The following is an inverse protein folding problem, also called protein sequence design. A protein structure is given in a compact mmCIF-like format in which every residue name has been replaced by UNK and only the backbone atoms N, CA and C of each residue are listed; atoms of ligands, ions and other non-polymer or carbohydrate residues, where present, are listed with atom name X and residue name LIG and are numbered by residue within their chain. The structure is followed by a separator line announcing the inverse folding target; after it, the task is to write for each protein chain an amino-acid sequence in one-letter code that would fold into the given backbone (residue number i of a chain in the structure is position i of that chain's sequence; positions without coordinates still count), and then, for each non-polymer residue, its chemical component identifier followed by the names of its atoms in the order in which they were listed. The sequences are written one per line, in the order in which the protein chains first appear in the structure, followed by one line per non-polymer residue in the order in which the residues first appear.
data_IF_758597793140
#
_entry.id   IF_758597793140
#
_cell.length_a   1.000
_cell.length_b   1.000
_cell.length_c   1.000
_cell.angle_alpha   90.00
_cell.angle_beta   90.00
_cell.angle_gamma   90.00
#
_symmetry.space_group_name_H-M   'P 1'
#
loop_
_entity.id
_entity.type
_entity.pdbx_description
1 polymer ?
#
# COMPACT_ATOMS: atom_id res chain seq x y z
N UNK A 1 46.23 49.62 -46.31
CA UNK A 1 46.91 48.14 -46.14
C UNK A 1 45.50 47.61 -45.16
N UNK A 2 44.87 46.59 -45.44
CA UNK A 2 43.53 45.67 -44.84
C UNK A 2 44.47 44.89 -43.88
N UNK A 3 44.21 44.89 -42.56
CA UNK A 3 45.04 43.61 -41.88
C UNK A 3 43.61 42.58 -42.10
N UNK A 4 44.07 41.92 -42.40
CA UNK A 4 43.29 40.17 -42.59
C UNK A 4 43.17 39.70 -41.18
N UNK A 5 42.60 39.66 -40.32
CA UNK A 5 42.24 38.34 -39.09
C UNK A 5 42.78 36.91 -39.69
N UNK A 6 43.86 36.17 -39.17
CA UNK A 6 43.46 35.09 -39.16
C UNK A 6 42.29 34.69 -38.21
N UNK A 7 41.44 34.01 -38.84
CA UNK A 7 40.29 33.21 -37.86
C UNK A 7 40.94 32.56 -37.25
N UNK A 8 41.00 32.70 -35.47
CA UNK A 8 41.53 31.65 -34.35
C UNK A 8 40.69 30.07 -35.04
N UNK A 9 41.43 29.13 -35.25
CA UNK A 9 41.52 27.94 -35.40
C UNK A 9 40.96 27.36 -33.98
N UNK A 10 39.38 27.14 -33.91
CA UNK A 10 39.06 26.38 -32.69
C UNK A 10 40.28 24.91 -32.94
N UNK A 11 40.61 24.27 -31.47
CA UNK A 11 41.62 22.85 -31.08
C UNK A 11 40.13 22.09 -31.19
N UNK A 12 39.45 21.59 -32.86
CA UNK A 12 38.75 20.42 -32.75
C UNK A 12 38.97 19.05 -32.20
N UNK A 13 40.04 18.65 -31.80
CA UNK A 13 40.33 17.34 -31.28
C UNK A 13 40.58 17.46 -29.68
N UNK A 14 40.67 18.65 -29.14
CA UNK A 14 40.53 19.04 -27.65
C UNK A 14 39.18 19.17 -27.39
N UNK A 15 38.67 19.46 -28.29
CA UNK A 15 36.51 19.78 -28.31
C UNK A 15 35.68 18.29 -28.39
N UNK A 16 36.47 17.78 -29.57
CA UNK A 16 36.46 16.16 -29.79
C UNK A 16 35.91 15.55 -28.73
N UNK A 17 37.35 15.40 -27.86
CA UNK A 17 37.91 14.49 -26.59
C UNK A 17 36.97 14.86 -25.36
N UNK A 18 36.57 16.17 -25.07
CA UNK A 18 35.83 16.36 -24.03
C UNK A 18 34.65 16.21 -24.18
N UNK A 19 33.80 16.09 -25.47
CA UNK A 19 32.79 16.31 -25.90
C UNK A 19 32.64 14.57 -25.96
N UNK A 20 33.33 13.46 -26.16
CA UNK A 20 33.33 12.23 -26.22
C UNK A 20 33.24 11.79 -24.46
N UNK A 21 34.11 12.26 -23.89
CA UNK A 21 34.14 11.73 -22.60
C UNK A 21 32.86 12.09 -21.94
N UNK A 22 32.32 13.37 -22.09
CA UNK A 22 30.74 13.70 -21.87
C UNK A 22 29.72 13.11 -22.32
N UNK A 23 29.88 12.06 -23.44
CA UNK A 23 28.94 11.21 -24.45
C UNK A 23 28.73 9.60 -23.39
N UNK A 24 30.01 9.36 -22.74
CA UNK A 24 30.51 8.22 -22.47
C UNK A 24 29.95 8.20 -20.65
N UNK A 25 30.06 9.32 -20.54
CA UNK A 25 29.95 9.62 -18.64
C UNK A 25 28.29 9.67 -18.59
N UNK A 26 27.22 10.66 -19.58
CA UNK A 26 26.14 10.03 -19.53
C UNK A 26 25.75 8.88 -19.92
N UNK A 27 26.55 8.47 -21.07
CA UNK A 27 26.24 7.01 -21.33
C UNK A 27 26.30 5.62 -19.92
N UNK A 28 27.46 6.05 -19.61
CA UNK A 28 27.57 4.89 -18.29
C UNK A 28 26.86 5.52 -17.10
N UNK A 29 26.55 7.09 -16.91
CA UNK A 29 25.69 7.43 -15.65
C UNK A 29 24.25 6.97 -15.72
N UNK A 30 24.09 7.31 -16.79
CA UNK A 30 21.74 7.00 -17.14
C UNK A 30 21.75 5.68 -17.40
N UNK A 31 21.73 4.87 -16.85
CA UNK A 31 21.73 3.39 -16.65
C UNK A 31 20.55 3.70 -15.41
N UNK A 32 19.48 4.57 -15.47
CA UNK A 32 18.10 4.88 -14.92
C UNK A 32 17.76 3.53 -14.59
N UNK A 33 18.09 2.63 -13.61
CA UNK A 33 17.51 1.34 -12.98
C UNK A 33 15.92 1.81 -12.84
N UNK A 34 15.23 1.47 -13.56
CA UNK A 34 13.45 1.91 -13.21
C UNK A 34 13.25 0.44 -11.82
N UNK A 35 13.98 0.96 -11.06
CA UNK A 35 13.48 0.59 -9.72
C UNK A 35 11.75 0.76 -9.41
N UNK A 36 11.04 0.30 -9.68
CA UNK A 36 9.52 -0.40 -9.99
C UNK A 36 9.52 0.12 -8.56
N UNK A 37 10.07 1.03 -8.14
CA UNK A 37 9.06 1.05 -6.66
C UNK A 37 7.65 0.84 -6.04
N UNK A 38 7.55 0.57 -5.38
CA UNK A 38 5.82 0.36 -4.58
C UNK A 38 5.52 1.73 -4.38
N UNK A 39 4.62 2.43 -5.17
CA UNK A 39 4.28 4.05 -5.52
C UNK A 39 3.10 4.19 -4.13
N UNK A 40 3.75 4.13 -3.03
CA UNK A 40 2.95 4.15 -1.71
C UNK A 40 2.81 5.27 -0.76
N UNK A 41 1.14 6.19 -0.76
CA UNK A 41 0.96 7.00 0.26
C UNK A 41 1.56 6.82 1.40
N UNK A 42 2.39 7.29 2.15
CA UNK A 42 2.86 7.16 3.86
C UNK A 42 1.21 6.77 4.40
N UNK A 43 1.43 6.11 5.32
CA UNK A 43 -0.05 6.01 6.05
C UNK A 43 0.07 7.08 6.99
N UNK A 44 -0.83 7.70 7.08
CA UNK A 44 -1.10 8.98 8.25
C UNK A 44 -1.18 8.46 9.12
N UNK A 45 0.09 9.25 10.09
CA UNK A 45 1.37 9.07 11.14
C UNK A 45 -0.12 8.90 12.30
N UNK A 46 -0.52 7.62 12.78
CA UNK A 46 -1.16 7.13 13.62
C UNK A 46 -0.88 7.61 15.21
N UNK A 47 -0.79 8.99 15.79
CA UNK A 47 -0.04 9.50 16.95
C UNK A 47 -1.75 8.44 18.21
N UNK A 48 -2.18 7.85 17.91
CA UNK A 48 -3.00 6.64 18.98
C UNK A 48 -1.88 6.28 19.59
N UNK A 49 -1.42 6.34 20.86
CA UNK A 49 -1.06 5.93 21.97
C UNK A 49 -0.95 4.13 21.41
N UNK A 50 0.37 3.67 21.70
CA UNK A 50 0.48 1.87 21.75
C UNK A 50 -0.81 1.66 23.28
N UNK A 51 -1.74 2.00 23.27
CA UNK A 51 -2.80 1.70 24.09
C UNK A 51 -3.12 -0.09 24.38
N UNK A 52 -3.12 -0.45 25.17
CA UNK A 52 -3.55 -2.17 24.86
C UNK A 52 -4.13 -2.59 23.99
N UNK A 53 -3.30 -2.76 22.85
CA UNK A 53 -3.79 -3.81 21.96
C UNK A 53 -4.48 -5.07 22.00
N UNK A 54 -5.80 -5.40 21.99
CA UNK A 54 -6.19 -6.46 22.38
C UNK A 54 -5.36 -7.95 21.47
N UNK A 55 -5.67 -8.72 21.67
CA UNK A 55 -4.73 -9.64 20.55
C UNK A 55 -5.62 -10.32 19.65
N UNK A 56 -7.04 -10.41 20.39
CA UNK A 56 -8.20 -10.90 19.41
C UNK A 56 -8.40 -9.38 17.88
N UNK A 57 -7.82 -8.33 17.91
CA UNK A 57 -7.76 -6.99 17.17
C UNK A 57 -6.40 -7.58 16.56
N UNK A 58 -5.56 -8.39 16.56
CA UNK A 58 -4.50 -8.95 15.47
C UNK A 58 -4.54 -9.78 14.96
N UNK A 59 -4.14 -9.54 13.16
CA UNK A 59 -4.48 -10.71 12.31
C UNK A 59 -2.68 -10.85 12.33
N UNK A 60 -2.07 -11.95 12.55
CA UNK A 60 -0.73 -11.75 12.54
C UNK A 60 -0.30 -12.90 11.02
N UNK A 61 0.32 -12.11 10.14
CA UNK A 61 0.83 -13.03 8.99
C UNK A 61 2.07 -12.68 8.85
N UNK A 62 2.93 -14.03 8.62
CA UNK A 62 4.32 -14.35 8.62
C UNK A 62 4.66 -15.24 7.80
N UNK A 63 5.86 -15.04 7.20
CA UNK A 63 6.28 -15.79 6.15
C UNK A 63 7.95 -16.36 6.76
N UNK A 64 7.97 -17.60 6.26
CA UNK A 64 9.21 -18.20 6.88
C UNK A 64 10.23 -18.13 5.84
N UNK A 65 11.54 -18.72 5.71
CA UNK A 65 12.48 -18.79 4.76
C UNK A 65 12.39 -19.75 3.33
N UNK A 66 11.29 -20.65 4.02
CA UNK A 66 11.24 -21.40 2.74
C UNK A 66 9.60 -20.55 2.01
N UNK A 67 9.56 -19.59 2.67
CA UNK A 67 8.29 -18.69 1.51
C UNK A 67 6.78 -19.53 1.38
N UNK A 68 7.00 -19.88 3.16
CA UNK A 68 5.64 -20.46 3.67
C UNK A 68 4.59 -19.58 4.31
N UNK A 69 3.68 -19.19 3.93
CA UNK A 69 2.92 -18.39 4.93
C UNK A 69 1.88 -18.91 5.94
N UNK A 70 1.78 -18.39 6.83
CA UNK A 70 1.19 -18.65 8.39
C UNK A 70 0.52 -17.20 8.73
N UNK A 71 -0.69 -17.90 8.75
CA UNK A 71 -1.66 -16.84 9.86
C UNK A 71 -2.59 -17.03 10.68
N UNK A 72 -1.78 -15.96 11.72
CA UNK A 72 -2.10 -16.29 13.26
C UNK A 72 -1.40 -18.00 13.69
N UNK A 73 -0.17 -18.28 13.77
CA UNK A 73 0.64 -19.50 14.03
C UNK A 73 0.24 -21.27 13.06
N UNK A 74 -0.80 -20.61 12.06
CA UNK A 74 -0.88 -21.39 10.88
C UNK A 74 -0.93 -21.04 9.85
N UNK A 75 -0.92 -22.42 8.98
CA UNK A 75 -0.15 -22.64 7.76
C UNK A 75 -0.83 -22.58 6.74
N UNK A 76 -1.18 -21.35 5.80
CA UNK A 76 -2.49 -21.08 5.04
C UNK A 76 -2.02 -20.43 3.23
N UNK A 77 -2.69 -21.67 2.46
CA UNK A 77 -2.56 -21.44 1.12
C UNK A 77 -2.34 -19.64 0.95
N UNK A 78 -1.72 -19.30 -0.11
CA UNK A 78 -1.85 -17.55 -0.41
C UNK A 78 -3.37 -17.33 -1.33
N UNK A 79 -4.27 -18.46 -1.63
CA UNK A 79 -5.42 -18.12 -2.13
C UNK A 79 -6.52 -18.15 -0.85
N UNK A 80 -6.43 -18.38 0.05
CA UNK A 80 -7.07 -18.26 0.91
C UNK A 80 -7.02 -17.21 1.89
N UNK A 81 -5.96 -16.56 2.18
CA UNK A 81 -5.29 -15.39 2.98
C UNK A 81 -5.86 -14.13 2.78
N UNK A 82 -6.83 -13.83 1.52
CA UNK A 82 -7.42 -12.58 1.55
C UNK A 82 -9.14 -13.01 2.38
N UNK A 83 -9.22 -14.19 2.01
CA UNK A 83 -10.86 -14.83 2.64
C UNK A 83 -10.66 -14.53 3.95
N UNK A 84 -9.44 -14.72 4.47
CA UNK A 84 -8.95 -14.97 6.04
C UNK A 84 -9.26 -13.40 6.31
N UNK A 85 -8.60 -12.97 6.10
CA UNK A 85 -8.40 -11.19 6.09
C UNK A 85 -9.81 -10.22 6.41
N UNK A 86 -9.98 -11.29 5.10
CA UNK A 86 -11.74 -10.20 5.04
C UNK A 86 -12.83 -10.70 6.11
N UNK A 87 -12.67 -12.03 6.83
CA UNK A 87 -13.43 -12.58 7.25
C UNK A 87 -12.88 -11.91 9.32
N UNK A 88 -12.03 -11.92 9.31
CA UNK A 88 -11.03 -11.03 10.52
C UNK A 88 -11.61 -9.48 10.09
N UNK A 89 -11.64 -8.89 9.27
CA UNK A 89 -11.84 -7.51 9.32
C UNK A 89 -13.08 -7.03 9.49
N UNK A 90 -14.08 -7.88 9.18
CA UNK A 90 -15.57 -7.69 8.80
C UNK A 90 -16.49 -8.40 9.97
N UNK A 91 -15.27 -9.06 11.15
CA UNK A 91 -15.90 -9.84 12.38
C UNK A 91 -17.14 -9.27 12.83
N UNK A 92 -17.16 -7.79 13.16
CA UNK A 92 -17.72 -7.53 14.55
C UNK A 92 -17.83 -7.65 15.60
N UNK A 93 -16.90 -8.40 16.48
CA UNK A 93 -17.14 -9.35 17.27
C UNK A 93 -17.86 -8.57 18.71
N UNK A 94 -18.22 -7.26 18.49
CA UNK A 94 -18.82 -6.66 19.94
C UNK A 94 -20.02 -6.37 19.75
N UNK A 95 -20.89 -6.86 20.84
CA UNK A 95 -22.64 -7.00 21.40
C UNK A 95 -23.21 -5.81 20.42
N UNK A 96 -24.34 -5.66 19.93
CA UNK A 96 -25.48 -5.26 19.49
C UNK A 96 -25.50 -3.93 20.81
N UNK A 97 -25.50 -4.67 21.76
CA UNK A 97 -25.79 -3.30 23.55
C UNK A 97 -24.06 -2.37 23.20
N UNK A 98 -23.39 -2.43 22.69
CA UNK A 98 -22.14 -1.65 22.66
C UNK A 98 -22.00 -0.28 21.95
N UNK A 99 -22.15 0.55 22.68
CA UNK A 99 -21.66 1.44 21.54
C UNK A 99 -20.90 1.99 20.20
N UNK A 100 -19.95 1.01 20.45
CA UNK A 100 -18.78 1.15 19.12
C UNK A 100 -19.25 -0.54 18.25
N UNK A 101 -20.82 -1.03 18.47
CA UNK A 101 -21.40 -2.23 17.44
C UNK A 101 -21.29 -1.75 15.74
N UNK A 102 -20.94 -2.90 15.68
CA UNK A 102 -20.80 -2.68 14.05
C UNK A 102 -22.05 -3.13 13.33
N UNK A 103 -22.53 -2.01 12.51
CA UNK A 103 -23.72 -2.09 11.97
C UNK A 103 -23.78 -2.38 10.84
N UNK A 104 -22.72 -2.03 9.90
CA UNK A 104 -22.62 -2.52 8.88
C UNK A 104 -21.69 -3.54 8.45
N UNK A 105 -20.95 -4.95 9.40
CA UNK A 105 -20.33 -5.81 8.96
C UNK A 105 -21.08 -7.17 8.89
N UNK A 106 -20.46 -8.09 7.69
CA UNK A 106 -21.10 -8.91 7.54
C UNK A 106 -20.79 -10.38 8.19
N UNK A 107 -19.36 -10.42 9.51
CA UNK A 107 -19.20 -11.46 9.64
C UNK A 107 -19.90 -12.47 10.81
N UNK A 108 -18.74 -13.42 11.20
CA UNK A 108 -19.58 -14.31 12.04
C UNK A 108 -19.74 -13.62 13.17
N UNK A 109 -19.46 -11.92 13.59
CA UNK A 109 -19.35 -11.44 14.90
C UNK A 109 -18.60 -12.69 16.08
N UNK A 110 -17.65 -13.44 15.84
CA UNK A 110 -17.07 -14.17 16.85
C UNK A 110 -16.57 -13.12 17.87
N UNK A 111 -16.80 -13.81 19.11
CA UNK A 111 -16.31 -12.74 20.41
C UNK A 111 -14.88 -13.15 20.49
N UNK A 112 -13.77 -13.52 20.14
CA UNK A 112 -12.38 -14.20 20.11
C UNK A 112 -11.84 -13.59 19.23
N UNK A 113 -12.35 -12.79 18.14
CA UNK A 113 -11.76 -12.19 16.58
C UNK A 113 -12.02 -10.76 16.57
N UNK A 114 -11.86 -10.38 15.80
CA UNK A 114 -11.74 -8.77 15.53
C UNK A 114 -13.15 -7.99 15.80
N UNK A 115 -13.09 -7.04 17.06
CA UNK A 115 -14.08 -6.91 17.55
C UNK A 115 -14.61 -5.57 16.89
N UNK A 116 -14.37 -5.20 15.66
CA UNK A 116 -14.32 -3.83 14.87
C UNK A 116 -13.26 -3.47 13.69
N UNK A 117 -13.81 -2.72 12.48
CA UNK A 117 -12.99 -2.89 11.36
C UNK A 117 -11.80 -1.60 11.99
N UNK A 118 -12.26 -0.73 12.76
CA UNK A 118 -11.58 0.03 13.16
C UNK A 118 -10.42 -0.11 14.25
N UNK A 119 -10.57 -1.36 14.85
CA UNK A 119 -9.77 -2.14 16.04
C UNK A 119 -8.95 -2.91 15.25
N UNK A 120 -9.50 -3.69 13.88
CA UNK A 120 -8.71 -4.63 13.52
C UNK A 120 -7.39 -4.09 12.93
N UNK A 121 -6.25 -4.91 13.12
CA UNK A 121 -4.98 -4.49 12.56
C UNK A 121 -3.98 -6.09 11.89
N UNK A 122 -3.84 -5.60 10.79
CA UNK A 122 -2.93 -6.44 9.85
C UNK A 122 -1.43 -6.48 10.14
N UNK A 123 -0.73 -7.53 10.89
CA UNK A 123 0.76 -7.51 10.89
C UNK A 123 1.25 -8.31 9.74
N UNK A 124 2.42 -8.07 9.67
CA UNK A 124 3.38 -9.12 8.55
C UNK A 124 4.37 -8.76 8.97
N UNK A 125 5.08 -10.16 9.27
CA UNK A 125 6.24 -10.63 9.32
C UNK A 125 7.15 -11.08 8.37
N UNK A 126 8.23 -10.81 7.73
CA UNK A 126 8.96 -11.88 6.89
C UNK A 126 10.24 -11.95 7.37
N UNK A 127 10.87 -12.96 7.54
CA UNK A 127 12.20 -13.75 7.32
C UNK A 127 13.13 -12.92 6.55
N UNK A 128 14.33 -12.64 6.69
CA UNK A 128 15.19 -11.70 5.98
C UNK A 128 15.97 -12.63 4.87
N UNK A 129 15.47 -14.25 4.62
CA UNK A 129 15.46 -15.03 3.42
C UNK A 129 14.15 -15.19 2.49
N UNK A 130 12.87 -14.62 3.27
CA UNK A 130 11.84 -14.63 2.44
C UNK A 130 12.53 -14.02 0.98
N UNK A 131 11.48 -14.88 0.05
CA UNK A 131 11.45 -14.59 -1.31
C UNK A 131 10.45 -12.76 -1.55
N UNK A 132 11.02 -12.25 -2.53
CA UNK A 132 10.57 -10.43 -2.38
C UNK A 132 9.38 -11.18 -3.33
N UNK A 133 8.98 -11.72 -4.32
CA UNK A 133 7.95 -12.16 -4.80
C UNK A 133 6.59 -12.64 -3.91
N UNK A 134 7.04 -13.25 -2.99
CA UNK A 134 5.86 -13.78 -1.99
C UNK A 134 5.96 -12.71 -0.94
N UNK A 135 6.48 -11.99 -0.51
CA UNK A 135 6.19 -10.77 0.50
C UNK A 135 4.92 -9.95 -0.16
N UNK A 136 5.64 -9.46 -1.70
CA UNK A 136 4.71 -8.99 -2.73
C UNK A 136 3.48 -9.72 -2.36
N UNK A 137 3.33 -10.44 -2.96
CA UNK A 137 1.71 -11.37 -3.27
C UNK A 137 0.62 -11.56 -2.22
N UNK A 138 1.40 -11.73 -0.96
CA UNK A 138 1.02 -11.59 0.61
C UNK A 138 0.49 -10.31 0.33
N UNK A 139 1.37 -9.06 0.50
CA UNK A 139 0.55 -7.61 0.79
C UNK A 139 -0.48 -7.38 -0.34
N UNK A 140 -0.47 -7.85 -1.56
CA UNK A 140 -1.60 -7.30 -2.79
C UNK A 140 -2.75 -8.52 -1.97
N UNK A 141 -2.71 -9.78 -1.77
CA UNK A 141 -3.84 -10.10 -0.79
C UNK A 141 -4.31 -9.63 0.05
N UNK A 142 -3.46 -8.85 1.59
CA UNK A 142 -4.12 -7.88 2.15
C UNK A 142 -4.76 -6.36 1.63
N UNK A 143 -4.54 -5.90 0.74
CA UNK A 143 -4.59 -4.70 0.34
C UNK A 143 -6.25 -4.91 -0.82
N UNK A 144 -6.14 -6.18 -1.14
CA UNK A 144 -6.96 -6.97 -1.79
C UNK A 144 -8.54 -6.95 -1.14
N UNK A 145 -7.96 -8.02 0.26
CA UNK A 145 -9.17 -7.55 1.34
C UNK A 145 -9.91 -6.19 1.48
N UNK A 146 -8.50 -5.30 1.86
CA UNK A 146 -9.45 -3.62 2.48
C UNK A 146 -10.37 -3.65 1.07
N UNK A 147 -10.14 -3.28 -0.29
CA UNK A 147 -9.94 -3.05 -1.24
C UNK A 147 -12.13 -4.15 -1.81
N UNK A 148 -11.86 -4.68 -1.12
CA UNK A 148 -12.86 -5.86 -1.78
C UNK A 148 -14.19 -5.00 -0.35
N UNK A 149 -13.64 -5.10 0.95
CA UNK A 149 -14.31 -4.82 1.72
C UNK A 149 -15.32 -3.04 1.89
N UNK A 150 -14.26 -2.24 1.25
CA UNK A 150 -14.26 -0.82 0.77
C UNK A 150 -15.63 -0.53 -0.68
N UNK A 151 -14.91 -1.86 -1.52
CA UNK A 151 -15.80 -1.54 -2.65
C UNK A 151 -17.52 -1.86 -2.46
N UNK A 152 -17.68 -3.00 -1.59
CA UNK A 152 -19.05 -3.32 -1.04
C UNK A 152 -20.14 -2.32 -0.39
N UNK A 153 -19.03 -1.48 0.53
CA UNK A 153 -19.68 -0.56 1.18
C UNK A 153 -19.43 0.54 0.26
N UNK A 154 -18.97 0.69 -0.63
CA UNK A 154 -18.97 2.28 -1.23
C UNK A 154 -19.92 2.10 -3.12
N UNK A 155 -20.41 0.56 -3.22
CA UNK A 155 -21.35 0.26 -3.89
C UNK A 155 -22.93 0.30 -3.01
N UNK A 156 -22.94 -0.03 -1.37
CA UNK A 156 -23.87 0.31 -0.81
C UNK A 156 -24.70 1.70 -0.93
N UNK A 157 -23.52 2.62 -0.68
CA UNK A 157 -23.71 4.03 -0.28
C UNK A 157 -23.64 5.00 -1.32
N UNK A 158 -22.96 4.46 -2.57
CA UNK A 158 -22.60 5.65 -3.40
C UNK A 158 -23.11 5.06 -5.10
N UNK A 159 -23.45 3.67 -4.96
CA UNK A 159 -23.77 3.02 -6.13
C UNK A 159 -22.44 2.79 -7.06
N UNK A 160 -21.52 3.13 -6.67
CA UNK A 160 -20.03 2.92 -7.25
C UNK A 160 -18.82 2.27 -6.94
N UNK A 161 -18.00 1.49 -7.52
CA UNK A 161 -16.85 0.85 -6.84
C UNK A 161 -15.90 1.81 -5.92
N UNK A 162 -15.26 1.46 -5.42
CA UNK A 162 -14.56 2.53 -4.43
C UNK A 162 -13.55 2.62 -5.47
N UNK A 163 -12.44 1.84 -6.12
CA UNK A 163 -11.62 1.68 -7.01
C UNK A 163 -11.98 2.87 -8.28
N UNK A 164 -13.38 2.78 -8.37
CA UNK A 164 -13.95 3.86 -9.48
C UNK A 164 -14.06 5.04 -9.12
N UNK A 165 -14.17 5.36 -7.77
CA UNK A 165 -14.43 6.91 -6.97
C UNK A 165 -12.79 7.16 -6.82
N UNK A 166 -11.84 6.32 -6.43
CA UNK A 166 -10.51 6.84 -6.30
C UNK A 166 -9.64 6.79 -7.20
N UNK A 167 -10.37 6.12 -8.41
CA UNK A 167 -9.52 6.64 -9.93
C UNK A 167 -9.97 7.56 -10.61
N UNK A 168 -11.58 8.11 -10.13
CA UNK A 168 -11.85 9.44 -11.04
C UNK A 168 -11.12 10.25 -9.94
N UNK A 169 -11.06 10.44 -8.65
CA UNK A 169 -10.55 11.36 -8.04
C UNK A 169 -8.93 11.68 -8.21
N UNK A 170 -8.39 10.99 -8.84
CA UNK A 170 -6.68 11.11 -9.46
C UNK A 170 -6.91 11.84 -11.03
N UNK A 171 -8.09 11.63 -12.05
CA UNK A 171 -8.14 12.10 -12.76
C UNK A 171 -7.21 13.61 -12.89
N UNK A 172 -6.87 14.04 -14.22
CA UNK A 172 -6.19 15.57 -14.20
C UNK A 172 -7.59 16.06 -14.78
N UNK A 173 -9.06 15.73 -15.68
CA UNK A 173 -9.66 16.15 -15.84
C UNK A 173 -10.78 16.24 -14.95
N UNK A 174 -10.58 17.32 -13.83
CA UNK A 174 -12.28 17.47 -12.93
C UNK A 174 -11.92 18.93 -12.27
N UNK A 175 -13.54 18.87 -12.23
CA UNK A 175 -13.20 20.19 -11.61
C UNK A 175 -13.41 20.11 -10.42
N UNK A 176 -12.73 21.16 -9.63
CA UNK A 176 -12.46 21.34 -7.85
C UNK A 176 -13.66 20.85 -6.95
N UNK A 177 -14.66 21.25 -7.19
CA UNK A 177 -16.03 20.71 -6.64
C UNK A 177 -16.16 19.23 -6.93
N UNK A 178 -16.35 18.38 -7.63
CA UNK A 178 -15.90 17.25 -8.55
C UNK A 178 -15.35 16.03 -7.15
N UNK A 179 -13.90 16.92 -7.31
CA UNK A 179 -12.76 16.54 -7.05
C UNK A 179 -13.07 16.59 -4.97
N UNK A 180 -13.45 17.86 -4.45
CA UNK A 180 -14.03 18.09 -3.52
C UNK A 180 -15.44 17.21 -2.96
N UNK A 181 -16.18 16.33 -3.96
CA UNK A 181 -16.99 15.43 -3.37
C UNK A 181 -16.82 14.23 -3.69
N UNK A 182 -16.07 13.69 -4.69
CA UNK A 182 -15.11 12.30 -4.37
C UNK A 182 -14.28 12.27 -3.24
N UNK A 183 -13.42 12.85 -3.11
CA UNK A 183 -12.80 13.45 -1.67
C UNK A 183 -13.63 12.88 -0.39
N UNK A 184 -14.73 13.43 -0.08
CA UNK A 184 -15.58 13.02 1.01
C UNK A 184 -16.02 11.85 0.96
N UNK A 185 -16.56 10.81 -0.50
CA UNK A 185 -16.72 9.65 -0.61
C UNK A 185 -15.42 8.86 0.36
N UNK A 186 -14.98 9.16 -0.49
CA UNK A 186 -13.31 8.25 -0.01
C UNK A 186 -12.95 8.13 1.92
N UNK A 187 -13.18 9.58 1.79
CA UNK A 187 -13.10 9.75 3.49
C UNK A 187 -13.77 8.98 4.53
N UNK A 188 -15.19 8.83 4.07
CA UNK A 188 -16.55 7.96 4.57
C UNK A 188 -16.14 6.59 4.81
N UNK A 189 -15.80 5.99 2.89
CA UNK A 189 -15.27 5.19 3.20
C UNK A 189 -13.84 4.43 3.45
N UNK A 190 -12.90 4.87 3.75
CA UNK A 190 -11.82 4.80 4.26
C UNK A 190 -11.74 5.28 6.07
N UNK A 191 -12.97 5.61 6.54
CA UNK A 191 -13.19 6.09 7.97
C UNK A 191 -14.42 4.61 8.13
N UNK A 192 -14.75 3.77 7.64
CA UNK A 192 -15.63 2.27 7.89
C UNK A 192 -14.39 1.79 7.90
N UNK A 193 -13.89 1.46 6.58
CA UNK A 193 -12.66 -0.16 6.34
C UNK A 193 -11.59 1.03 6.73
N UNK A 194 -10.71 1.67 7.85
CA UNK A 194 -9.67 2.02 7.86
C UNK A 194 -8.31 0.75 7.77
N UNK A 195 -7.25 1.17 6.82
CA UNK A 195 -6.04 0.33 6.59
C UNK A 195 -5.22 0.05 6.99
N UNK A 196 -5.12 -0.70 8.40
CA UNK A 196 -4.42 -1.05 9.78
C UNK A 196 -3.34 -1.59 9.49
N UNK A 197 -2.03 -1.42 8.35
CA UNK A 197 -1.01 -2.36 8.26
C UNK A 197 -0.06 -2.37 8.85
N UNK A 198 0.70 -2.98 9.94
CA UNK A 198 2.24 -2.98 10.12
C UNK A 198 2.95 -3.95 9.82
N UNK A 199 4.14 -3.22 9.04
CA UNK A 199 4.75 -4.11 8.45
C UNK A 199 6.43 -3.59 9.78
N UNK A 200 6.28 -5.19 10.18
CA UNK A 200 7.56 -5.82 11.28
C UNK A 200 8.72 -5.86 10.50
N UNK A 201 10.01 -5.27 11.15
CA UNK A 201 11.09 -5.73 10.63
C UNK A 201 11.40 -7.31 11.23
N UNK A 202 12.80 -7.23 9.76
CA UNK A 202 12.73 -8.65 9.60
C UNK A 202 13.25 -9.24 11.09
N UNK A 203 12.81 -9.93 11.82
CA UNK A 203 13.49 -10.73 13.14
C UNK A 203 14.87 -11.23 13.04
N UNK A 204 16.03 -11.11 13.26
CA UNK A 204 17.31 -11.64 13.33
C UNK A 204 17.17 -13.21 14.55
N UNK A 205 16.97 -14.08 14.03
CA UNK A 205 17.15 -15.18 14.97
C UNK A 205 18.93 -15.85 14.77
#
# INVERSE_FOLDING_TARGET
MKNHRVPQEVNAGSMADIAFLLLIFFLVTTSIENDAGLNRLMPPENNDVIADIKERNLFDISINETDQIMANGEVIELSSLRKNIMAFIDNGGLLVQSEEYCDYCKGERLTDLSEHPTKAIVTIKALRNTSYPVYVSVQNEVVGAYNMLRNRESKRLFNTSFEAINTAYYKEEITEEQRGQLKKRLEIIRALYPQKIIELATINN
#
